data_IF_984942468378
#
_entry.id   IF_984942468378
#
_cell.length_a   1.000
_cell.length_b   1.000
_cell.length_c   1.000
_cell.angle_alpha   90.00
_cell.angle_beta   90.00
_cell.angle_gamma   90.00
#
_symmetry.space_group_name_H-M   'P 1'
#
loop_
_entity.id
_entity.type
_entity.pdbx_description
1 polymer ?
#
# COMPACT_ATOMS: atom_id res chain seq x y z
N UNK A 1 -16.24 26.78 37.49
CA UNK A 1 -16.01 26.45 35.96
C UNK A 1 -16.59 24.38 36.27
N UNK A 2 -17.55 24.35 36.23
CA UNK A 2 -17.43 22.94 36.32
C UNK A 2 -16.89 21.81 35.23
N UNK A 3 -16.64 20.58 35.44
CA UNK A 3 -15.97 20.00 34.74
C UNK A 3 -16.86 19.13 33.42
N UNK A 4 -16.49 19.00 32.23
CA UNK A 4 -17.48 18.39 31.14
C UNK A 4 -17.64 17.11 31.68
N UNK A 5 -18.86 16.18 31.42
CA UNK A 5 -19.37 14.48 31.94
C UNK A 5 -17.98 14.30 30.82
N UNK A 6 -17.77 13.13 31.70
CA UNK A 6 -16.61 12.13 30.75
C UNK A 6 -17.84 11.57 29.44
N UNK A 7 -17.37 11.20 28.32
CA UNK A 7 -17.62 10.57 27.12
C UNK A 7 -18.05 9.42 27.29
N UNK A 8 -19.71 9.26 26.92
CA UNK A 8 -20.11 7.83 26.91
C UNK A 8 -19.24 6.60 26.12
N UNK A 9 -19.09 5.24 27.17
CA UNK A 9 -18.38 4.28 26.52
C UNK A 9 -18.89 4.24 25.02
N UNK A 10 -18.08 3.51 24.48
CA UNK A 10 -18.40 3.30 23.13
C UNK A 10 -19.05 2.03 23.23
N UNK A 11 -20.86 2.04 22.29
CA UNK A 11 -21.51 0.81 22.35
C UNK A 11 -20.85 -0.39 21.80
N UNK A 12 -21.11 -1.34 22.89
CA UNK A 12 -20.61 -2.72 22.08
C UNK A 12 -21.23 -2.91 20.75
N UNK A 13 -22.28 -2.87 20.54
CA UNK A 13 -22.61 -2.86 19.19
C UNK A 13 -22.03 -2.01 18.17
N UNK A 14 -21.71 -1.14 18.24
CA UNK A 14 -20.95 -0.36 17.12
C UNK A 14 -19.05 -1.27 17.12
N UNK A 15 -18.42 -1.10 18.27
CA UNK A 15 -17.23 -2.08 18.48
C UNK A 15 -17.38 -3.42 17.32
N UNK A 16 -18.14 -4.32 17.86
CA UNK A 16 -18.85 -5.53 17.21
C UNK A 16 -19.03 -5.63 16.17
N UNK A 17 -19.56 -4.07 15.58
CA UNK A 17 -19.59 -4.43 13.95
C UNK A 17 -18.79 -3.67 13.35
N UNK A 18 -17.81 -2.66 13.83
CA UNK A 18 -15.93 -2.77 13.50
C UNK A 18 -15.35 -3.97 13.31
N UNK A 19 -15.37 -4.46 14.78
CA UNK A 19 -14.62 -5.66 14.47
C UNK A 19 -14.80 -7.11 13.24
N UNK A 20 -16.41 -7.21 12.72
CA UNK A 20 -16.63 -7.39 12.09
C UNK A 20 -16.53 -7.36 10.21
N UNK A 21 -16.24 -6.10 9.97
CA UNK A 21 -15.73 -5.16 9.56
C UNK A 21 -14.41 -5.24 9.01
N UNK A 22 -13.77 -5.16 9.90
CA UNK A 22 -12.48 -5.44 10.20
C UNK A 22 -11.63 -6.33 8.85
N UNK A 23 -12.59 -7.77 10.06
CA UNK A 23 -12.28 -9.31 9.24
C UNK A 23 -12.53 -9.10 7.53
N UNK A 24 -13.80 -8.65 7.28
CA UNK A 24 -14.09 -8.68 6.01
C UNK A 24 -13.62 -8.13 5.02
N UNK A 25 -12.74 -6.94 5.33
CA UNK A 25 -11.59 -6.26 4.99
C UNK A 25 -10.37 -6.82 4.29
N UNK A 26 -9.88 -7.60 5.80
CA UNK A 26 -8.63 -8.51 5.65
C UNK A 26 -8.72 -9.44 4.77
N UNK A 27 -9.90 -10.18 4.75
CA UNK A 27 -9.96 -11.35 3.71
C UNK A 27 -9.88 -10.65 2.45
N UNK A 28 -10.96 -9.66 2.09
CA UNK A 28 -11.08 -8.78 1.01
C UNK A 28 -9.55 -8.54 0.30
N UNK A 29 -8.96 -7.83 0.86
CA UNK A 29 -7.66 -7.50 0.68
C UNK A 29 -6.71 -8.92 0.14
N UNK A 30 -6.93 -9.47 1.07
CA UNK A 30 -6.00 -11.27 0.49
C UNK A 30 -6.50 -11.72 -0.99
N UNK A 31 -7.74 -11.36 -0.84
CA UNK A 31 -8.13 -11.66 -2.55
C UNK A 31 -7.81 -10.56 -3.71
N UNK A 32 -8.53 -9.56 -3.17
CA UNK A 32 -7.88 -8.15 -3.70
C UNK A 32 -6.11 -8.16 -4.55
N UNK A 33 -5.41 -9.06 -3.44
CA UNK A 33 -4.24 -8.76 -4.11
C UNK A 33 -3.92 -10.00 -4.69
N UNK A 34 -4.68 -11.16 -5.16
CA UNK A 34 -4.37 -12.40 -5.96
C UNK A 34 -5.14 -12.62 -7.33
N UNK A 35 -6.46 -11.84 -6.85
CA UNK A 35 -7.57 -11.75 -8.28
C UNK A 35 -7.93 -10.43 -8.72
N UNK A 36 -7.11 -9.63 -8.01
CA UNK A 36 -7.13 -8.20 -8.58
C UNK A 36 -8.57 -7.59 -8.29
N UNK A 37 -8.96 -6.44 -8.77
CA UNK A 37 -10.59 -5.73 -8.74
C UNK A 37 -11.40 -6.48 -9.64
N UNK A 38 -11.24 -6.77 -10.58
CA UNK A 38 -11.90 -7.67 -11.15
C UNK A 38 -12.70 -8.99 -10.51
N UNK A 39 -11.65 -10.14 -10.01
CA UNK A 39 -12.52 -10.97 -8.92
C UNK A 39 -12.58 -10.84 -7.87
N UNK A 40 -12.66 -9.22 -6.99
CA UNK A 40 -13.60 -9.31 -5.68
C UNK A 40 -15.05 -9.04 -5.79
N UNK A 41 -15.64 -10.18 -5.43
CA UNK A 41 -16.96 -10.06 -5.68
C UNK A 41 -17.30 -10.17 -4.31
N UNK A 42 -18.89 -10.11 -4.11
CA UNK A 42 -19.34 -10.23 -2.45
C UNK A 42 -20.19 -12.00 -2.21
N UNK A 43 -19.85 -12.54 -3.37
CA UNK A 43 -19.95 -14.26 -2.98
C UNK A 43 -18.58 -14.56 -2.95
N UNK A 44 -17.30 -14.32 -3.59
CA UNK A 44 -16.37 -14.42 -2.66
C UNK A 44 -15.46 -14.58 -1.26
N UNK A 45 -15.92 -12.64 -1.09
CA UNK A 45 -15.80 -12.61 0.48
C UNK A 45 -16.30 -13.04 1.40
N UNK A 46 -17.80 -13.17 1.34
CA UNK A 46 -18.16 -13.44 1.85
C UNK A 46 -18.09 -14.97 2.42
N UNK A 47 -17.71 -16.09 1.36
CA UNK A 47 -17.28 -17.23 1.30
C UNK A 47 -16.12 -17.33 2.34
N UNK A 48 -15.41 -16.31 2.05
CA UNK A 48 -13.19 -16.77 2.89
C UNK A 48 -13.75 -16.06 4.13
N UNK A 49 -14.67 -14.91 4.16
CA UNK A 49 -14.89 -13.82 5.86
C UNK A 49 -15.75 -14.67 6.89
N UNK A 50 -16.55 -16.10 5.98
CA UNK A 50 -17.08 -16.91 6.69
C UNK A 50 -18.35 -15.84 7.38
N UNK A 51 -19.20 -15.57 6.30
CA UNK A 51 -20.21 -14.26 6.30
C UNK A 51 -21.01 -14.22 6.12
N UNK A 52 -22.25 -14.13 5.96
CA UNK A 52 -23.66 -14.10 5.02
C UNK A 52 -23.23 -13.03 3.74
N UNK A 53 -23.64 -13.45 1.99
CA UNK A 53 -23.42 -12.51 1.68
C UNK A 53 -24.83 -11.09 1.60
N UNK A 54 -26.00 -11.35 2.17
CA UNK A 54 -26.66 -10.39 2.86
C UNK A 54 -25.97 -9.33 3.54
N UNK A 55 -24.93 -10.10 4.29
CA UNK A 55 -24.52 -8.82 5.36
C UNK A 55 -23.31 -7.97 4.99
N UNK A 56 -22.81 -9.24 3.90
CA UNK A 56 -21.66 -7.62 3.12
C UNK A 56 -22.52 -6.54 2.25
N UNK A 57 -23.92 -6.80 1.61
CA UNK A 57 -24.89 -5.73 0.65
C UNK A 57 -25.27 -5.06 1.96
N UNK A 58 -25.51 -4.70 3.02
CA UNK A 58 -25.47 -4.14 4.49
C UNK A 58 -24.82 -3.19 4.64
N UNK A 59 -23.50 -4.16 4.82
CA UNK A 59 -21.82 -3.21 5.15
C UNK A 59 -21.52 -2.05 3.89
N UNK A 60 -21.39 -2.59 2.64
CA UNK A 60 -21.06 -1.83 1.43
C UNK A 60 -21.99 -1.53 0.81
N UNK A 61 -23.29 -1.89 0.46
CA UNK A 61 -23.77 -1.67 -0.65
C UNK A 61 -23.70 -1.95 -1.71
N UNK A 62 -22.77 -2.06 -2.64
CA UNK A 62 -22.72 -2.60 -3.90
C UNK A 62 -20.96 -2.92 -3.74
N UNK A 63 -20.76 -3.42 -5.35
CA UNK A 63 -19.52 -3.72 -5.59
C UNK A 63 -18.22 -3.07 -5.80
N UNK A 64 -18.78 -1.77 -6.11
CA UNK A 64 -17.58 -1.24 -5.94
C UNK A 64 -17.11 -0.41 -4.93
N UNK A 65 -18.69 -0.13 -3.85
CA UNK A 65 -17.60 0.16 -2.20
C UNK A 65 -17.10 -0.67 -1.66
N UNK A 66 -17.17 -1.98 -1.97
CA UNK A 66 -16.47 -3.14 -1.10
C UNK A 66 -14.82 -2.85 -2.07
N UNK A 67 -14.98 -2.80 -3.57
CA UNK A 67 -13.73 -2.64 -4.17
C UNK A 67 -12.87 -1.22 -3.24
N UNK A 68 -13.55 -0.49 -3.30
CA UNK A 68 -12.92 1.06 -2.88
C UNK A 68 -12.69 0.82 -1.29
N UNK A 69 -13.27 0.52 -0.18
CA UNK A 69 -12.87 -0.16 1.07
C UNK A 69 -12.09 -1.19 1.37
N UNK A 70 -11.82 -2.19 0.23
CA UNK A 70 -11.14 -3.19 -0.06
C UNK A 70 -9.26 -2.44 -0.03
N UNK A 71 -9.65 -1.59 -0.75
CA UNK A 71 -8.01 -0.72 -1.86
C UNK A 71 -7.72 0.04 -0.44
N UNK A 72 -8.40 1.02 -0.20
CA UNK A 72 -8.21 1.53 0.82
C UNK A 72 -7.94 0.82 2.48
N UNK A 73 -7.78 -0.36 2.83
CA UNK A 73 -8.12 -0.97 4.06
C UNK A 73 -6.21 -1.93 3.24
N UNK A 74 -5.94 -1.92 2.33
CA UNK A 74 -4.31 -2.12 1.60
C UNK A 74 -3.75 -1.34 1.73
N UNK A 75 -4.08 0.06 1.61
CA UNK A 75 -3.68 0.93 1.60
C UNK A 75 -3.05 1.20 3.45
N UNK A 76 -4.02 1.38 3.71
CA UNK A 76 -3.72 1.22 5.52
C UNK A 76 -2.91 0.40 6.07
N UNK A 77 -3.24 -0.64 6.11
CA UNK A 77 -1.88 -1.65 6.23
C UNK A 77 -0.61 -1.10 5.70
N UNK A 78 -0.56 -0.78 4.43
CA UNK A 78 0.76 -0.85 3.98
C UNK A 78 1.54 0.72 4.47
N UNK A 79 0.69 1.56 5.42
CA UNK A 79 0.90 2.46 5.28
C UNK A 79 1.25 2.66 7.21
N UNK A 80 0.76 1.41 7.98
CA UNK A 80 1.15 1.19 9.16
C UNK A 80 2.56 0.25 8.93
N UNK A 81 2.68 -0.35 7.92
CA UNK A 81 3.75 -1.71 8.18
C UNK A 81 4.87 -1.55 7.42
N UNK A 82 4.90 -0.23 6.48
CA UNK A 82 5.96 0.03 5.61
C UNK A 82 6.13 2.00 6.12
N UNK A 83 5.01 2.57 6.05
CA UNK A 83 5.33 3.89 5.79
C UNK A 83 6.12 4.66 7.27
N UNK A 84 5.08 4.36 8.20
CA UNK A 84 5.60 5.01 9.26
C UNK A 84 6.43 4.65 10.04
N UNK A 85 7.18 2.85 9.75
CA UNK A 85 8.52 2.81 10.65
C UNK A 85 9.60 3.40 9.62
N UNK A 86 9.07 3.44 8.62
CA UNK A 86 10.40 4.14 7.58
C UNK A 86 10.61 6.02 8.21
N UNK A 87 9.07 6.56 8.33
CA UNK A 87 9.55 7.70 8.42
C UNK A 87 9.74 8.03 10.08
N UNK A 88 9.89 7.18 10.83
CA UNK A 88 10.59 7.11 12.07
C UNK A 88 12.06 7.03 11.86
N UNK A 89 12.54 6.69 10.71
CA UNK A 89 14.06 7.03 10.87
C UNK A 89 14.68 8.37 10.66
N UNK A 90 15.66 8.72 11.02
CA UNK A 90 16.45 9.88 12.00
C UNK A 90 16.10 11.02 10.88
N UNK A 91 17.20 10.65 9.40
CA UNK A 91 17.30 11.11 8.74
C UNK A 91 16.51 11.10 7.28
N UNK A 92 16.52 11.98 6.43
CA UNK A 92 15.56 11.72 5.29
C UNK A 92 16.51 10.76 4.19
N UNK A 93 17.82 10.30 3.88
CA UNK A 93 17.76 9.23 3.55
C UNK A 93 17.70 8.02 4.00
N UNK A 94 17.75 7.87 5.11
CA UNK A 94 17.46 6.83 6.17
C UNK A 94 16.52 6.37 6.21
N UNK A 95 15.53 7.35 5.96
CA UNK A 95 13.72 7.04 5.53
C UNK A 95 13.55 6.56 4.35
N UNK A 96 14.11 7.22 3.14
CA UNK A 96 14.38 6.44 1.95
C UNK A 96 14.88 5.05 1.67
N UNK A 97 15.64 4.96 2.06
CA UNK A 97 15.92 3.75 2.27
C UNK A 97 15.38 2.32 3.01
N UNK A 98 14.52 3.06 3.41
CA UNK A 98 13.82 2.27 4.94
C UNK A 98 12.27 1.95 4.66
N UNK A 99 11.98 3.36 3.51
CA UNK A 99 10.76 3.01 2.53
C UNK A 99 10.90 2.09 1.78
N UNK A 100 12.08 1.74 1.15
CA UNK A 100 11.92 1.63 -0.09
C UNK A 100 12.39 -0.24 1.14
N UNK A 101 13.43 -0.45 1.45
CA UNK A 101 13.85 -1.89 1.71
C UNK A 101 12.47 -2.68 2.36
N UNK A 102 11.56 -1.52 3.40
CA UNK A 102 10.46 -1.70 4.00
C UNK A 102 9.17 -2.32 3.13
N UNK A 103 9.46 -1.68 1.94
CA UNK A 103 8.30 -2.06 0.82
C UNK A 103 8.79 -3.52 -0.06
N UNK A 104 10.11 -3.23 -0.05
CA UNK A 104 10.63 -4.66 -0.59
C UNK A 104 10.54 -6.04 0.58
N UNK A 105 10.25 -5.91 2.02
CA UNK A 105 10.32 -6.89 2.55
C UNK A 105 8.86 -7.01 2.89
N UNK A 106 8.28 -6.15 2.69
CA UNK A 106 6.77 -6.44 2.60
C UNK A 106 5.96 -7.62 1.73
N UNK A 107 6.89 -7.16 0.46
CA UNK A 107 5.97 -8.15 -0.52
C UNK A 107 6.99 -9.68 -0.76
N UNK A 108 8.29 -9.31 -0.15
CA UNK A 108 9.05 -10.66 0.09
C UNK A 108 8.20 -11.80 0.99
N UNK A 109 7.69 -11.15 2.49
CA UNK A 109 7.35 -12.04 3.86
C UNK A 109 5.66 -12.40 3.40
N UNK A 110 5.32 -12.10 2.14
CA UNK A 110 4.23 -12.19 1.56
C UNK A 110 2.54 -11.68 2.61
N UNK A 111 3.33 -10.42 2.98
CA UNK A 111 2.35 -10.02 3.76
C UNK A 111 0.33 -9.76 3.56
N UNK A 112 0.56 -9.84 2.00
CA UNK A 112 -0.43 -9.96 1.38
C UNK A 112 0.11 -10.80 0.32
N UNK A 113 -0.67 -11.96 0.34
CA UNK A 113 -0.23 -13.02 -0.91
C UNK A 113 0.36 -12.75 -2.19
N UNK A 114 -0.71 -12.07 -2.83
CA UNK A 114 -0.29 -11.70 -4.33
C UNK A 114 0.51 -10.35 -4.92
N UNK A 115 1.09 -10.06 -3.46
CA UNK A 115 2.08 -8.61 -3.34
C UNK A 115 1.79 -7.74 -3.25
N UNK A 116 1.93 -6.44 -3.76
CA UNK A 116 2.39 -5.07 -3.43
C UNK A 116 0.44 -4.73 -4.27
N UNK A 117 -0.85 -4.79 -3.36
CA UNK A 117 -2.34 -4.28 -4.17
C UNK A 117 -2.24 -2.79 -5.27
N UNK A 118 -1.81 -1.70 -4.76
CA UNK A 118 -1.41 -0.74 -6.05
C UNK A 118 -0.50 -0.98 -6.77
N UNK A 119 0.44 -1.93 -6.57
CA UNK A 119 1.27 -1.99 -8.43
C UNK A 119 0.16 -3.11 -9.25
N UNK A 120 -0.31 -4.02 -8.74
CA UNK A 120 -1.18 -4.98 -9.43
C UNK A 120 -2.42 -4.14 -9.95
N UNK A 121 -3.13 -3.71 -9.38
CA UNK A 121 -4.66 -2.87 -9.85
C UNK A 121 -4.41 -1.79 -10.75
N UNK A 122 -3.23 -1.19 -10.55
CA UNK A 122 -2.68 -0.07 -11.31
C UNK A 122 -2.67 -0.68 -13.13
N UNK A 123 -2.11 -1.96 -12.96
CA UNK A 123 -2.41 -2.28 -15.01
C UNK A 123 -3.78 -2.98 -14.87
N UNK A 124 -4.35 -3.13 -14.11
CA UNK A 124 -6.17 -3.53 -14.44
C UNK A 124 -6.54 -3.01 -14.80
N UNK A 125 -6.61 -1.08 -14.14
CA UNK A 125 -7.42 -0.14 -14.29
C UNK A 125 -7.09 0.98 -15.14
N UNK A 126 -6.10 1.29 -15.49
CA UNK A 126 -5.40 2.16 -16.93
C UNK A 126 -6.86 2.52 -17.46
N UNK A 127 -7.74 1.96 -18.07
CA UNK A 127 -8.08 2.68 -19.16
C UNK A 127 -9.90 2.63 -18.94
N UNK A 128 -9.89 1.97 -17.55
CA UNK A 128 -11.10 2.56 -16.89
C UNK A 128 -11.77 3.56 -16.32
N UNK A 129 -12.37 4.75 -16.66
CA UNK A 129 -12.78 5.76 -16.50
C UNK A 129 -13.24 5.43 -14.71
N UNK A 130 -13.46 6.22 -13.72
CA UNK A 130 -13.89 6.41 -12.68
C UNK A 130 -13.66 6.32 -10.91
N UNK A 131 -14.45 5.77 -9.86
CA UNK A 131 -13.60 5.96 -8.55
C UNK A 131 -12.71 5.53 -8.54
N UNK A 132 -12.32 4.03 -8.96
CA UNK A 132 -11.85 3.34 -8.62
C UNK A 132 -10.10 3.63 -8.99
N UNK A 133 -10.49 3.98 -10.49
CA UNK A 133 -9.07 4.57 -11.03
C UNK A 133 -8.48 5.94 -10.52
N UNK A 134 -9.63 6.57 -10.13
CA UNK A 134 -8.62 8.08 -9.12
C UNK A 134 -8.11 7.87 -8.01
N UNK A 135 -8.90 6.94 -7.34
CA UNK A 135 -8.18 6.81 -6.01
C UNK A 135 -6.99 5.69 -6.14
N UNK A 136 -6.82 5.15 -7.16
CA UNK A 136 -5.44 4.26 -7.19
C UNK A 136 -4.69 5.56 -7.90
N UNK A 137 -5.20 6.18 -8.57
CA UNK A 137 -4.30 7.18 -9.08
C UNK A 137 -3.91 8.36 -8.20
N UNK A 138 -4.77 8.84 -7.17
CA UNK A 138 -4.37 9.56 -5.86
C UNK A 138 -3.14 9.12 -5.33
N UNK A 139 -3.74 7.50 -4.83
CA UNK A 139 -2.49 6.70 -4.05
C UNK A 139 -1.14 6.68 -4.42
N UNK A 140 -1.33 6.55 -5.99
CA UNK A 140 -0.02 6.33 -6.55
C UNK A 140 0.96 8.02 -6.68
N UNK A 141 0.09 8.92 -6.90
CA UNK A 141 0.75 10.34 -7.05
C UNK A 141 1.03 10.65 -5.24
N UNK A 142 0.40 9.92 -4.10
CA UNK A 142 0.63 10.39 -2.71
C UNK A 142 2.06 9.74 -2.59
N UNK A 143 2.25 8.37 -3.23
CA UNK A 143 3.19 7.57 -2.78
C UNK A 143 4.78 8.23 -3.70
N UNK A 144 4.69 8.87 -4.85
CA UNK A 144 5.12 9.52 -5.96
C UNK A 144 6.01 10.66 -4.78
N UNK A 145 4.91 11.84 -4.64
CA UNK A 145 5.53 12.85 -4.01
C UNK A 145 6.28 12.47 -3.06
N UNK A 146 5.66 11.69 -1.95
CA UNK A 146 6.76 10.72 -0.70
C UNK A 146 8.38 10.65 -0.95
N UNK A 147 8.37 10.33 -2.40
CA UNK A 147 9.58 9.99 -2.87
C UNK A 147 10.42 11.51 -2.97
N UNK A 148 9.39 12.23 -3.80
CA UNK A 148 10.02 13.56 -4.17
C UNK A 148 10.57 14.26 -2.81
N UNK A 149 9.48 14.36 -2.03
CA UNK A 149 10.03 15.00 -0.77
C UNK A 149 11.10 14.55 0.00
N UNK A 150 11.40 13.25 0.40
CA UNK A 150 12.56 12.73 0.68
C UNK A 150 13.63 12.81 0.13
N UNK A 151 13.92 12.80 -1.05
CA UNK A 151 15.36 12.95 -1.98
C UNK A 151 15.30 14.31 -1.78
N UNK A 152 14.45 15.47 -1.97
CA UNK A 152 14.67 16.96 -1.90
C UNK A 152 15.12 17.11 -0.47
N UNK A 153 14.86 16.44 0.84
CA UNK A 153 15.09 16.60 2.06
C UNK A 153 16.69 16.11 1.85
N UNK A 154 16.82 15.22 1.91
CA UNK A 154 18.00 14.36 1.53
C UNK A 154 19.26 14.92 0.79
N UNK A 155 18.49 15.74 -0.09
CA UNK A 155 19.68 16.78 -0.92
C UNK A 155 19.79 18.17 -0.44
N UNK A 156 19.03 18.53 0.32
CA UNK A 156 19.37 19.68 0.94
C UNK A 156 19.91 19.98 2.15
N UNK A 157 20.05 18.32 3.11
CA UNK A 157 20.81 17.74 3.95
C UNK A 157 22.10 17.13 3.81
N UNK A 158 22.81 17.70 2.17
CA UNK A 158 23.65 16.65 1.75
C UNK A 158 23.77 15.62 1.95
N UNK A 159 23.46 14.79 2.42
CA UNK A 159 23.04 13.34 1.62
C UNK A 159 22.85 13.24 0.35
N UNK A 160 22.34 13.40 0.11
CA UNK A 160 22.00 12.96 -1.98
C UNK A 160 23.08 14.22 -2.46
N UNK A 161 23.95 13.58 -3.83
CA UNK A 161 24.48 14.36 -4.19
C UNK A 161 23.35 15.83 -5.31
N UNK A 162 24.17 16.91 -5.23
CA UNK A 162 23.69 18.32 -5.49
C UNK A 162 22.41 18.62 -7.09
N UNK A 163 23.57 17.55 -8.03
CA UNK A 163 23.51 17.10 -9.37
C UNK A 163 22.57 15.91 -9.68
N UNK A 164 22.14 15.43 -8.27
CA UNK A 164 21.39 14.23 -8.46
C UNK A 164 19.92 14.46 -9.73
N UNK A 165 19.60 13.87 -10.53
CA UNK A 165 18.51 14.08 -10.97
C UNK A 165 16.95 13.26 -10.37
N UNK A 166 16.71 14.34 -9.84
CA UNK A 166 14.93 13.74 -9.10
C UNK A 166 14.34 13.05 -9.71
N UNK A 167 14.28 12.95 -10.94
CA UNK A 167 12.78 12.37 -11.78
C UNK A 167 13.30 11.18 -12.26
N UNK A 168 14.51 10.92 -12.48
CA UNK A 168 15.32 10.10 -12.92
C UNK A 168 15.24 8.76 -11.60
N UNK A 169 15.17 9.64 -10.36
CA UNK A 169 15.96 8.29 -9.53
C UNK A 169 14.71 8.10 -8.68
N UNK A 170 13.59 8.92 -8.74
CA UNK A 170 11.82 8.60 -8.80
C UNK A 170 11.49 7.25 -9.02
N UNK A 171 12.04 7.48 -10.74
CA UNK A 171 11.53 6.85 -11.87
C UNK A 171 11.80 5.39 -11.77
N UNK A 172 13.07 5.37 -11.79
CA UNK A 172 13.89 3.94 -11.77
C UNK A 172 13.67 2.94 -10.20
N UNK A 173 13.43 3.72 -8.64
CA UNK A 173 12.95 3.20 -7.82
C UNK A 173 11.76 2.46 -7.78
N UNK A 174 10.30 3.32 -8.77
CA UNK A 174 8.97 2.76 -9.19
C UNK A 174 8.80 1.87 -9.83
N UNK A 175 10.21 2.04 -11.26
CA UNK A 175 10.01 0.94 -12.10
C UNK A 175 10.75 -0.37 -11.40
N UNK A 176 11.82 -0.16 -10.73
CA UNK A 176 12.30 -1.80 -10.15
C UNK A 176 10.89 -2.49 -8.55
N UNK A 177 10.55 -1.18 -8.10
CA UNK A 177 9.44 -1.72 -7.50
C UNK A 177 8.14 -2.71 -8.31
N UNK A 178 7.78 -2.26 -9.40
CA UNK A 178 6.80 -2.13 -10.85
C UNK A 178 7.22 -3.79 -11.14
N UNK A 179 8.77 -4.12 -11.36
CA UNK A 179 9.47 -5.17 -11.77
C UNK A 179 9.26 -6.35 -11.18
N UNK A 180 9.81 -6.17 -9.79
CA UNK A 180 9.99 -6.81 -8.49
C UNK A 180 8.56 -7.50 -8.13
N UNK A 181 7.75 -6.74 -7.80
CA UNK A 181 5.84 -7.11 -7.68
C UNK A 181 5.65 -8.32 -8.77
N UNK A 182 6.08 -7.99 -10.22
CA UNK A 182 5.47 -9.05 -11.11
C UNK A 182 6.78 -10.44 -11.21
N UNK A 183 7.87 -10.16 -10.85
CA UNK A 183 8.86 -11.46 -10.68
C UNK A 183 8.76 -11.96 -9.23
N UNK A 184 7.85 -11.34 -7.66
CA UNK A 184 7.52 -11.97 -7.03
C UNK A 184 6.02 -12.68 -7.29
N UNK A 185 4.88 -12.08 -7.98
CA UNK A 185 3.84 -12.96 -8.11
C UNK A 185 3.85 -13.93 -9.05
N UNK A 186 5.33 -14.22 -9.93
CA UNK A 186 5.57 -14.88 -10.62
C UNK A 186 6.34 -16.51 -10.01
N UNK A 187 6.89 -15.96 -8.62
CA UNK A 187 7.84 -17.00 -8.27
C UNK A 187 8.94 -16.87 -8.33
N UNK A 188 9.66 -15.65 -8.85
CA UNK A 188 10.23 -15.58 -9.76
C UNK A 188 11.75 -15.03 -8.12
N UNK A 189 11.92 -15.64 -7.46
CA UNK A 189 13.00 -14.98 -6.65
C UNK A 189 14.17 -14.32 -6.86
N UNK A 190 14.80 -15.25 -8.36
CA UNK A 190 16.06 -14.06 -8.51
C UNK A 190 15.90 -12.96 -9.24
N UNK A 191 14.97 -12.60 -10.12
CA UNK A 191 14.98 -11.06 -10.73
C UNK A 191 14.50 -10.72 -9.33
N UNK A 192 13.10 -11.35 -8.72
CA UNK A 192 13.06 -10.43 -7.14
C UNK A 192 14.03 -9.48 -6.47
N UNK A 193 15.38 -10.81 -6.31
CA UNK A 193 16.65 -9.71 -5.30
C UNK A 193 17.86 -9.16 -6.32
N UNK A 194 17.40 -8.98 -7.90
CA UNK A 194 18.44 -8.33 -8.41
C UNK A 194 17.80 -7.17 -8.39
N UNK A 195 16.31 -6.98 -8.44
CA UNK A 195 15.64 -5.67 -8.01
C UNK A 195 15.86 -4.89 -6.84
N UNK A 196 15.52 -5.67 -6.00
CA UNK A 196 16.27 -4.98 -4.62
C UNK A 196 17.87 -5.05 -4.45
N UNK A 197 18.99 -5.32 -5.32
CA UNK A 197 20.08 -5.01 -5.06
C UNK A 197 20.10 -3.74 -5.65
N UNK A 198 19.53 -4.08 -7.00
CA UNK A 198 19.72 -1.99 -8.27
C UNK A 198 19.21 -1.62 -6.79
N UNK A 199 18.20 -1.42 -6.11
CA UNK A 199 17.35 -0.47 -5.91
C UNK A 199 18.54 0.34 -4.92
N UNK A 200 19.11 -0.82 -3.87
CA UNK A 200 19.98 -0.96 -2.85
C UNK A 200 21.13 0.07 -3.76
N UNK A 201 22.15 -0.30 -4.51
CA UNK A 201 22.90 0.09 -5.34
C UNK A 201 22.95 2.02 -6.00
N UNK A 202 21.62 1.90 -6.30
CA UNK A 202 21.13 3.52 -6.62
C UNK A 202 21.05 4.38 -5.71
N UNK A 203 20.61 3.98 -4.20
CA UNK A 203 20.16 4.61 -3.51
C UNK A 203 22.05 4.91 -2.65
N UNK A 204 22.95 3.81 -3.31
CA UNK A 204 24.36 4.15 -2.53
C UNK A 204 25.30 5.33 -3.24
N UNK A 205 24.53 5.02 -4.92
CA UNK A 205 25.06 5.92 -5.68
C UNK A 205 24.69 7.29 -6.15
N UNK A 206 23.60 7.60 -5.29
CA UNK A 206 22.80 8.79 -5.04
C UNK A 206 23.52 9.54 -4.11
N UNK A 207 24.09 8.44 -3.00
CA UNK A 207 24.35 9.04 -1.51
C UNK A 207 25.97 9.68 -1.96
N UNK A 208 26.20 10.70 -0.54
CA UNK A 208 27.27 11.68 -0.34
C UNK A 208 28.19 10.67 0.48
#
# INVERSE_FOLDING_TARGET
MNPLPPSPPPDGRRLRGERARTRVLDEAVKLLSVEGLGGLTFGQVAERAAVGKSNLQVLFGDKENLQLAALAHAIALYQVQVVEPALRKRTPLSRLRALMNGWFDFVETRQLPGGCVITAVSSEYRARPGPLRDAIQQYRESGRQRLYALIREARAQGQIAADADEAKLVTELLAYQAYANVAASMDDSAEFGRAKAAVTELLAQAAR
#
